data_IF_223779319010
#
_entry.id   IF_223779319010
#
_cell.length_a   1.000
_cell.length_b   1.000
_cell.length_c   1.000
_cell.angle_alpha   90.00
_cell.angle_beta   90.00
_cell.angle_gamma   90.00
#
_symmetry.space_group_name_H-M   'P 1'
#
loop_
_entity.id
_entity.type
_entity.pdbx_description
1 polymer ?
#
# COMPACT_ATOMS: atom_id res chain seq x y z
N UNK A 1 -3.74 15.06 -1.22
CA UNK A 1 -3.34 14.31 0.54
C UNK A 1 -3.91 13.00 0.50
N UNK A 2 -3.12 12.53 0.89
CA UNK A 2 -3.39 10.92 1.41
C UNK A 2 -4.13 10.51 2.20
N UNK A 3 -5.10 10.15 2.52
CA UNK A 3 -5.80 9.96 4.00
C UNK A 3 -5.52 8.44 4.14
N UNK A 4 -6.20 8.36 5.47
CA UNK A 4 -6.40 6.99 6.17
C UNK A 4 -7.04 5.95 4.85
N UNK A 5 -8.29 6.45 4.89
CA UNK A 5 -9.07 6.06 4.37
C UNK A 5 -8.91 5.81 2.79
N UNK A 6 -8.26 6.52 2.34
CA UNK A 6 -7.92 6.01 0.94
C UNK A 6 -6.37 5.44 0.87
N UNK A 7 -5.91 5.30 2.20
CA UNK A 7 -4.84 4.26 1.88
C UNK A 7 -5.44 2.73 2.55
N UNK A 8 -6.21 2.65 3.04
CA UNK A 8 -7.32 1.56 3.21
C UNK A 8 -7.57 1.17 2.18
N UNK A 9 -8.71 2.30 1.32
CA UNK A 9 -8.81 1.70 -0.01
C UNK A 9 -7.95 1.02 -1.07
N UNK A 10 -7.04 1.54 -0.98
CA UNK A 10 -5.84 1.30 -1.86
C UNK A 10 -5.56 -0.26 -1.53
N UNK A 11 -5.05 -0.60 0.06
CA UNK A 11 -4.08 -1.64 0.59
C UNK A 11 -5.64 -2.63 0.28
N UNK A 12 -7.07 -2.36 0.22
CA UNK A 12 -8.21 -3.15 -0.28
C UNK A 12 -7.98 -3.30 -1.83
N UNK A 13 -7.94 -2.82 -2.31
CA UNK A 13 -7.73 -2.68 -3.95
C UNK A 13 -6.46 -3.70 -4.19
N UNK A 14 -5.16 -3.77 -3.35
CA UNK A 14 -4.21 -4.53 -3.54
C UNK A 14 -4.33 -6.27 -3.41
N UNK A 15 -5.33 -6.33 -2.48
CA UNK A 15 -5.43 -7.43 -1.77
C UNK A 15 -6.62 -8.20 -2.55
N UNK A 16 -7.43 -7.40 -3.82
CA UNK A 16 -7.93 -8.06 -4.52
C UNK A 16 -7.34 -8.56 -5.62
N UNK A 17 -6.53 -7.28 -6.15
CA UNK A 17 -5.68 -7.81 -7.52
C UNK A 17 -5.32 -9.07 -7.03
N UNK A 18 -4.43 -9.13 -5.60
CA UNK A 18 -3.74 -10.34 -5.66
C UNK A 18 -4.78 -11.48 -5.32
N UNK A 19 -5.88 -11.89 -4.53
CA UNK A 19 -6.70 -12.74 -5.40
C UNK A 19 -7.42 -13.12 -6.21
N UNK A 20 -7.19 -12.38 -7.18
CA UNK A 20 -7.22 -12.45 -9.05
C UNK A 20 -6.69 -12.90 -9.38
N UNK A 21 -5.14 -13.29 -8.74
CA UNK A 21 -3.77 -13.78 -9.79
C UNK A 21 -2.97 -12.49 -10.24
N UNK A 22 -3.53 -11.61 -10.06
CA UNK A 22 -2.70 -10.15 -10.91
C UNK A 22 -1.70 -9.76 -9.96
N UNK A 23 -0.45 -10.36 -9.59
CA UNK A 23 0.50 -10.09 -8.93
C UNK A 23 1.16 -9.39 -9.32
N UNK A 24 1.21 -9.16 -10.61
CA UNK A 24 2.64 -7.96 -10.96
C UNK A 24 1.91 -6.70 -11.03
N UNK A 25 0.54 -6.56 -10.86
CA UNK A 25 -0.67 -5.35 -11.18
C UNK A 25 -0.31 -4.94 -9.35
N UNK A 26 -0.55 -5.98 -8.20
CA UNK A 26 -0.61 -5.91 -7.22
C UNK A 26 0.57 -5.60 -6.60
N UNK A 27 1.54 -6.00 -6.96
CA UNK A 27 2.73 -5.69 -6.87
C UNK A 27 3.30 -4.15 -7.32
N UNK A 28 2.88 -3.59 -8.18
CA UNK A 28 3.25 -2.64 -8.83
C UNK A 28 2.12 -1.32 -7.85
N UNK A 29 1.05 -1.81 -7.51
CA UNK A 29 0.33 -0.79 -6.48
C UNK A 29 0.55 -0.81 -5.70
N UNK A 30 1.44 -1.62 -4.69
CA UNK A 30 1.69 -1.54 -3.70
C UNK A 30 3.37 -0.98 -3.55
N UNK A 31 3.92 -0.78 -4.43
CA UNK A 31 5.27 -0.16 -4.25
C UNK A 31 4.86 1.43 -4.24
N UNK A 32 3.93 1.62 -5.27
CA UNK A 32 2.88 2.93 -5.63
C UNK A 32 2.62 3.44 -4.28
N UNK A 33 2.01 2.99 -3.55
CA UNK A 33 1.36 3.08 -2.18
C UNK A 33 2.38 3.17 -1.14
N UNK A 34 3.46 2.34 -1.42
CA UNK A 34 4.39 2.62 -0.14
C UNK A 34 5.61 4.08 -0.37
N UNK A 35 5.78 4.51 -1.32
CA UNK A 35 6.47 5.32 -2.10
C UNK A 35 5.29 6.48 -1.96
N UNK A 36 4.26 6.61 -1.93
CA UNK A 36 3.21 8.19 -1.36
C UNK A 36 2.87 8.47 -0.09
N UNK A 37 2.72 7.00 0.97
CA UNK A 37 2.66 7.17 2.18
C UNK A 37 4.15 7.68 2.64
N UNK A 38 5.31 6.87 1.97
CA UNK A 38 6.45 7.70 2.64
C UNK A 38 6.89 8.64 2.30
N UNK A 39 6.20 9.28 1.66
CA UNK A 39 6.16 10.72 1.04
C UNK A 39 5.65 11.84 2.00
N UNK A 40 4.46 11.42 2.23
CA UNK A 40 3.14 12.35 3.10
C UNK A 40 3.83 11.99 4.36
N UNK A 41 3.90 11.25 4.95
CA UNK A 41 5.06 11.62 6.12
C UNK A 41 6.59 12.45 6.15
N UNK A 42 6.87 12.41 5.01
CA UNK A 42 8.11 12.98 5.08
C UNK A 42 7.66 14.33 4.87
N UNK A 43 6.72 14.90 4.37
CA UNK A 43 5.36 16.09 4.04
C UNK A 43 5.34 16.76 5.37
N UNK A 44 5.39 15.65 6.67
CA UNK A 44 4.93 16.18 7.79
C UNK A 44 3.31 15.54 8.83
N UNK A 45 2.78 15.11 7.85
CA UNK A 45 1.62 14.45 8.33
C UNK A 45 1.63 14.32 9.81
N UNK A 46 0.35 14.63 10.30
CA UNK A 46 0.27 14.23 11.97
C UNK A 46 0.07 12.96 12.16
N UNK A 47 -0.53 12.24 11.20
CA UNK A 47 -1.22 10.59 12.04
C UNK A 47 0.19 9.32 11.10
N UNK A 48 1.52 10.32 11.11
CA UNK A 48 2.56 9.31 10.41
C UNK A 48 2.58 8.16 10.59
N UNK A 49 2.28 7.59 11.99
CA UNK A 49 2.46 6.02 12.55
C UNK A 49 1.27 5.28 11.99
N UNK A 50 -0.10 6.18 12.38
CA UNK A 50 -0.88 5.34 11.69
C UNK A 50 -0.99 5.20 10.25
N UNK A 51 -0.45 5.98 9.20
CA UNK A 51 -0.52 6.19 7.92
C UNK A 51 0.47 5.07 7.24
N UNK A 52 1.67 4.93 8.00
CA UNK A 52 2.86 3.55 8.26
C UNK A 52 1.91 2.67 8.03
N UNK A 53 1.65 2.23 9.50
CA UNK A 53 0.96 0.82 9.58
C UNK A 53 0.05 0.12 8.63
N UNK A 54 -0.80 1.09 8.28
CA UNK A 54 -2.08 1.02 7.54
C UNK A 54 -1.48 0.27 6.05
N UNK A 55 -0.40 1.36 6.32
CA UNK A 55 0.28 0.83 4.47
C UNK A 55 1.33 -0.53 4.53
N UNK A 56 1.69 -0.89 5.89
CA UNK A 56 2.68 -1.88 5.82
C UNK A 56 2.01 -3.28 6.39
N UNK A 57 0.21 -2.87 6.35
CA UNK A 57 -0.93 -3.92 6.16
C UNK A 57 -0.56 -4.81 5.21
N UNK A 58 -0.01 -4.72 3.76
CA UNK A 58 0.05 -4.69 2.51
C UNK A 58 0.90 -6.42 2.43
N UNK A 59 1.90 -6.13 3.68
CA UNK A 59 2.89 -7.32 3.67
C UNK A 59 2.13 -8.76 4.21
N UNK A 60 1.22 -8.61 4.81
CA UNK A 60 -0.41 -9.84 5.03
C UNK A 60 -0.64 -10.47 3.83
N UNK A 61 -0.40 -9.43 3.08
CA UNK A 61 -1.15 -9.91 1.66
C UNK A 61 -0.20 -11.13 0.76
N UNK A 62 -0.68 -12.33 0.76
CA UNK A 62 0.03 -13.31 0.54
C UNK A 62 -0.23 -13.25 -0.89
N UNK A 63 0.76 -12.69 -1.92
CA UNK A 63 0.99 -12.79 -3.49
C UNK A 63 2.51 -13.26 -3.69
N UNK A 64 2.66 -13.19 -4.93
CA UNK A 64 4.44 -13.66 -5.03
C UNK A 64 4.59 -12.14 -5.90
N UNK A 65 5.76 -11.52 -5.20
CA UNK A 65 6.26 -10.39 -5.82
C UNK A 65 7.65 -10.51 -6.33
N UNK A 66 7.44 -10.46 -7.51
CA UNK A 66 8.78 -10.88 -8.67
C UNK A 66 9.28 -9.40 -8.65
N UNK A 67 11.14 -9.80 -8.33
CA UNK A 67 12.10 -8.75 -8.35
C UNK A 67 12.53 -9.19 -9.13
N UNK A 68 12.52 -8.39 -10.75
CA UNK A 68 13.96 -8.54 -11.22
C UNK A 68 14.73 -8.21 -11.44
#
# INVERSE_FOLDING_TARGET
DLSLAQIEQRVQEIERLADCGDWEVAHTREDALWWDVLGSIADGREDAAAAAEAARSTSQIHFTRHRA
#
